data_IF_679027302170
#
_entry.id   IF_679027302170
#
_cell.length_a   1.000
_cell.length_b   1.000
_cell.length_c   1.000
_cell.angle_alpha   90.00
_cell.angle_beta   90.00
_cell.angle_gamma   90.00
#
_symmetry.space_group_name_H-M   'P 1'
#
loop_
_entity.id
_entity.type
_entity.pdbx_description
1 polymer ?
#
# COMPACT_ATOMS: atom_id res chain seq x y z
N UNK A 1 18.90 -24.75 5.82
CA UNK A 1 19.03 -23.73 4.65
C UNK A 1 18.17 -22.48 5.08
N UNK A 2 18.19 -21.60 5.11
CA UNK A 2 17.83 -20.48 5.52
C UNK A 2 17.38 -19.57 4.61
N UNK A 3 16.09 -19.79 4.95
CA UNK A 3 14.72 -19.12 3.92
C UNK A 3 14.44 -17.75 4.20
N UNK A 4 15.25 -16.73 3.86
CA UNK A 4 15.05 -15.37 3.93
C UNK A 4 13.20 -15.06 3.35
N UNK A 5 12.27 -15.51 4.12
CA UNK A 5 11.09 -14.74 4.02
C UNK A 5 11.69 -13.73 3.90
N UNK A 6 10.87 -12.73 2.56
CA UNK A 6 11.13 -11.54 2.27
C UNK A 6 10.47 -10.56 3.80
N UNK A 7 11.27 -9.89 4.39
CA UNK A 7 10.65 -9.13 6.21
C UNK A 7 9.51 -8.80 5.51
N UNK A 8 8.67 -9.17 6.31
CA UNK A 8 7.22 -8.74 6.01
C UNK A 8 7.06 -7.24 6.08
N UNK A 9 7.75 -6.27 6.74
CA UNK A 9 8.08 -4.89 7.00
C UNK A 9 8.30 -4.08 5.54
N UNK A 10 8.71 -5.15 4.15
CA UNK A 10 8.66 -4.52 2.98
C UNK A 10 7.08 -4.72 2.05
N UNK A 11 6.43 -5.83 2.47
CA UNK A 11 5.40 -6.33 2.07
C UNK A 11 4.22 -5.56 2.46
N UNK A 12 4.08 -4.84 3.39
CA UNK A 12 3.46 -3.73 4.55
C UNK A 12 3.46 -2.77 3.66
N UNK A 13 4.64 -1.75 3.17
CA UNK A 13 4.63 -1.03 2.62
C UNK A 13 3.51 -1.12 1.22
N UNK A 14 3.87 -1.87 0.49
CA UNK A 14 2.96 -1.96 -0.97
C UNK A 14 1.32 -2.63 -0.45
N UNK A 15 1.21 -3.26 0.39
CA UNK A 15 -0.02 -3.34 0.79
C UNK A 15 -0.72 -1.50 0.85
N UNK A 16 -0.22 -0.90 1.86
CA UNK A 16 -1.02 0.52 2.26
C UNK A 16 -0.96 1.04 0.44
N UNK A 17 0.44 0.87 0.05
CA UNK A 17 0.41 1.76 -1.61
C UNK A 17 -0.83 1.24 -1.98
N UNK A 18 -1.21 -0.25 -2.41
CA UNK A 18 -2.23 -0.38 -3.32
C UNK A 18 -3.32 -0.48 -2.21
N UNK A 19 -3.87 -0.22 -1.55
CA UNK A 19 -5.07 0.18 -1.11
C UNK A 19 -5.62 1.83 -1.39
N UNK A 20 -4.09 2.84 -1.13
CA UNK A 20 -4.27 3.92 -1.29
C UNK A 20 -4.74 4.39 -2.75
N UNK A 21 -4.23 3.97 -4.04
CA UNK A 21 -4.29 4.18 -5.08
C UNK A 21 -4.73 3.46 -5.53
N UNK A 22 -5.53 2.58 -5.40
CA UNK A 22 -6.96 1.67 -5.63
C UNK A 22 -8.44 2.46 -5.91
N UNK A 23 -7.90 3.74 -5.31
CA UNK A 23 -9.60 4.46 -5.57
C UNK A 23 -10.79 4.09 -5.63
N UNK A 24 -11.45 3.21 -4.89
CA UNK A 24 -12.43 2.60 -3.96
C UNK A 24 -12.36 1.09 -5.29
N UNK A 25 -11.30 0.64 -5.98
CA UNK A 25 -11.71 -0.16 -7.14
C UNK A 25 -10.93 -1.26 -6.31
N UNK A 26 -12.10 -2.80 -5.59
CA UNK A 26 -11.41 -3.81 -5.41
C UNK A 26 -10.55 -4.61 -5.93
N UNK A 27 -10.92 -4.86 -6.85
CA UNK A 27 -10.38 -5.69 -8.27
C UNK A 27 -8.82 -5.17 -8.59
N UNK A 28 -8.58 -3.73 -8.69
CA UNK A 28 -7.50 -3.28 -8.95
C UNK A 28 -6.78 -2.99 -7.52
N UNK A 29 -7.30 -3.04 -6.24
CA UNK A 29 -6.32 -3.61 -5.15
C UNK A 29 -5.83 -5.16 -5.05
N UNK A 30 -6.88 -6.26 -5.46
CA UNK A 30 -6.39 -7.25 -5.64
C UNK A 30 -5.39 -7.53 -6.52
N UNK A 31 -5.15 -7.11 -7.76
CA UNK A 31 -3.92 -6.83 -9.08
C UNK A 31 -2.93 -6.47 -8.65
N UNK A 32 -2.95 -5.04 -7.80
CA UNK A 32 -1.72 -4.40 -7.61
C UNK A 32 -0.78 -5.46 -6.61
N UNK A 33 -1.57 -6.61 -5.19
CA UNK A 33 -1.16 -7.14 -4.52
C UNK A 33 -0.62 -8.79 -4.97
N UNK A 34 -1.05 -8.91 -5.98
CA UNK A 34 -0.63 -9.95 -6.72
C UNK A 34 0.70 -9.55 -7.37
N UNK A 35 0.94 -8.32 -7.81
CA UNK A 35 1.87 -7.85 -8.37
C UNK A 35 3.39 -7.51 -7.66
N UNK A 36 2.86 -7.85 -6.23
CA UNK A 36 3.88 -6.93 -5.23
C UNK A 36 5.01 -8.70 -5.28
N UNK A 37 4.68 -9.85 -5.46
CA UNK A 37 5.82 -10.88 -6.01
C UNK A 37 6.47 -10.34 -6.96
N UNK A 38 5.97 -9.95 -8.71
CA UNK A 38 6.61 -9.85 -9.52
C UNK A 38 7.49 -8.62 -9.00
N UNK A 39 7.32 -7.51 -8.92
CA UNK A 39 8.26 -6.42 -8.40
C UNK A 39 9.29 -7.20 -7.37
N UNK A 40 9.61 -7.85 -6.67
CA UNK A 40 10.47 -8.73 -6.03
C UNK A 40 11.34 -9.59 -6.83
N UNK A 41 10.51 -9.94 -7.57
CA UNK A 41 11.45 -10.53 -8.75
C UNK A 41 12.27 -9.88 -10.32
N UNK A 42 11.95 -8.59 -9.44
CA UNK A 42 12.62 -7.89 -10.51
C UNK A 42 11.77 -7.58 -11.55
N UNK A 43 10.57 -7.80 -11.46
CA UNK A 43 9.99 -7.47 -13.08
C UNK A 43 8.71 -6.30 -12.56
N UNK A 44 8.96 -5.39 -13.18
CA UNK A 44 8.24 -3.73 -13.00
C UNK A 44 7.44 -3.50 -14.15
N UNK A 45 7.06 -4.57 -14.81
CA UNK A 45 5.79 -4.24 -16.37
C UNK A 45 5.02 -3.64 -15.60
N UNK A 46 3.92 -4.35 -14.72
CA UNK A 46 2.85 -3.96 -13.93
C UNK A 46 3.14 -3.08 -12.51
N UNK A 47 3.71 -2.64 -12.36
CA UNK A 47 4.06 -1.87 -11.27
C UNK A 47 3.79 -0.22 -11.52
N UNK A 48 3.02 0.48 -11.05
CA UNK A 48 2.28 1.45 -11.10
C UNK A 48 3.03 2.40 -11.86
N UNK A 49 2.13 3.45 -12.66
CA UNK A 49 3.17 4.10 -13.95
C UNK A 49 3.03 5.58 -13.37
N UNK A 50 1.94 5.94 -12.34
CA UNK A 50 1.42 7.37 -11.78
C UNK A 50 -0.16 7.76 -12.57
N UNK A 51 -0.55 8.30 -12.40
CA UNK A 51 -2.13 9.11 -12.86
C UNK A 51 -2.33 10.50 -12.90
N UNK A 52 -2.63 11.00 -12.45
CA UNK A 52 -3.32 12.30 -12.15
C UNK A 52 -3.05 13.01 -10.73
N UNK A 53 -3.85 11.98 -10.45
CA UNK A 53 -3.83 11.93 -8.97
C UNK A 53 -2.69 11.73 -8.10
N UNK A 54 -1.90 10.59 -8.43
CA UNK A 54 -0.53 10.00 -7.50
C UNK A 54 0.57 9.86 -8.70
N UNK A 55 1.54 10.21 -8.01
CA UNK A 55 2.95 9.45 -9.00
C UNK A 55 3.12 8.27 -8.83
N UNK A 56 3.59 8.46 -10.10
CA UNK A 56 4.12 6.32 -10.17
C UNK A 56 5.29 6.37 -9.09
N UNK A 57 5.77 4.91 -9.38
CA UNK A 57 6.58 3.94 -8.43
C UNK A 57 7.34 4.54 -9.27
N UNK A 58 8.68 4.32 -8.40
CA UNK A 58 10.24 4.89 -8.69
C UNK A 58 10.91 3.79 -9.37
N UNK A 59 10.60 2.48 -9.07
CA UNK A 59 11.10 1.57 -10.08
C UNK A 59 10.46 1.39 -11.30
N UNK A 60 9.74 2.51 -11.73
CA UNK A 60 8.97 2.92 -13.31
C UNK A 60 9.35 4.36 -13.72
N UNK A 61 9.72 4.94 -12.84
CA UNK A 61 9.79 6.46 -13.52
C UNK A 61 11.41 7.23 -13.15
N UNK A 62 12.09 6.35 -12.31
CA UNK A 62 13.60 6.52 -11.62
C UNK A 62 14.56 5.53 -13.22
N UNK A 63 15.36 6.58 -13.75
CA UNK A 63 16.18 5.43 -14.93
C UNK A 63 17.35 5.15 -14.03
N UNK A 64 17.54 5.50 -12.85
CA UNK A 64 18.58 5.21 -11.34
C UNK A 64 17.93 4.13 -10.37
N UNK A 65 16.78 3.89 -10.71
CA UNK A 65 16.83 2.67 -9.94
C UNK A 65 17.22 1.44 -9.61
N UNK A 66 17.82 1.34 -8.41
CA UNK A 66 18.56 0.33 -7.80
C UNK A 66 17.36 -0.73 -6.64
N UNK A 67 17.31 -1.95 -7.08
CA UNK A 67 16.74 -2.78 -6.07
C UNK A 67 17.66 -2.55 -4.46
N UNK A 68 16.66 -2.15 -3.56
CA UNK A 68 17.74 -2.82 -2.61
C UNK A 68 17.50 -3.80 -1.46
N UNK A 69 16.67 -4.51 -1.94
CA UNK A 69 16.67 -5.86 -1.55
C UNK A 69 16.88 -6.99 -2.35
N UNK A 70 17.76 -7.84 -1.92
CA UNK A 70 17.35 -9.24 -3.31
C UNK A 70 16.28 -9.53 -3.60
N UNK A 71 16.93 -10.18 -4.72
CA UNK A 71 15.71 -10.37 -6.11
C UNK A 71 15.17 -11.80 -5.21
N UNK A 72 13.87 -11.81 -5.54
CA UNK A 72 12.97 -13.63 -5.09
C UNK A 72 13.57 -14.17 -6.31
N UNK A 73 14.28 -15.48 -6.20
CA UNK A 73 14.15 -16.07 -7.40
C UNK A 73 13.72 -17.71 -7.05
N UNK A 74 13.92 -18.20 -5.91
CA UNK A 74 13.37 -19.16 -5.53
C UNK A 74 11.85 -19.68 -5.67
N UNK A 75 11.88 -20.78 -6.47
CA UNK A 75 10.27 -21.15 -6.61
C UNK A 75 9.13 -21.25 -5.59
N UNK A 76 9.71 -21.56 -4.47
CA UNK A 76 9.16 -21.98 -3.04
C UNK A 76 8.85 -20.87 -2.33
N UNK A 77 9.81 -20.02 -2.32
CA UNK A 77 9.63 -18.76 -1.67
C UNK A 77 8.74 -17.37 -2.22
N UNK A 78 8.51 -17.98 -3.90
CA UNK A 78 7.89 -17.56 -4.39
C UNK A 78 6.53 -17.80 -4.17
N UNK A 79 6.09 -19.01 -4.36
CA UNK A 79 4.87 -19.45 -3.80
C UNK A 79 4.27 -19.23 -2.19
N UNK A 80 5.39 -19.56 -1.29
CA UNK A 80 4.89 -19.64 0.15
C UNK A 80 4.40 -17.68 0.09
N UNK A 81 5.39 -16.72 -0.82
CA UNK A 81 4.64 -15.25 -0.14
C UNK A 81 3.48 -15.17 -1.10
N UNK A 82 3.21 -15.78 -2.47
CA UNK A 82 2.31 -15.70 -2.90
C UNK A 82 0.73 -15.86 -2.26
N UNK A 83 0.98 -17.03 -1.70
CA UNK A 83 -0.22 -17.69 -0.75
C UNK A 83 -0.38 -16.93 0.44
N UNK A 84 0.72 -16.30 0.91
CA UNK A 84 0.24 -15.82 2.03
C UNK A 84 -0.32 -14.45 1.96
N UNK A 85 0.31 -13.66 0.97
CA UNK A 85 -0.76 -12.36 0.00
C UNK A 85 -2.02 -12.57 0.10
N UNK A 86 -2.31 -13.67 -0.27
CA UNK A 86 -3.37 -14.08 -0.90
C UNK A 86 -4.44 -14.47 0.32
N UNK A 87 -3.93 -15.16 1.71
CA UNK A 87 -4.17 -15.57 2.58
C UNK A 87 -4.52 -14.42 3.17
N UNK A 88 -4.43 -12.74 3.16
CA UNK A 88 -4.78 -11.81 4.04
C UNK A 88 -6.09 -11.33 3.94
N UNK A 89 -6.09 -11.14 4.86
CA UNK A 89 -8.18 -10.28 5.27
C UNK A 89 -7.57 -9.38 4.12
N UNK A 90 -6.99 -8.58 3.72
CA UNK A 90 -7.12 -7.24 2.87
C UNK A 90 -6.93 -7.67 1.23
N UNK A 91 -6.52 -8.77 0.78
CA UNK A 91 -6.91 -9.52 -0.63
C UNK A 91 -8.73 -10.78 -0.47
N UNK A 92 -8.92 -11.01 0.72
CA UNK A 92 -9.78 -11.71 0.78
C UNK A 92 -10.66 -11.02 0.88
N UNK A 93 -10.89 -9.43 1.53
CA UNK A 93 -12.24 -8.58 1.58
C UNK A 93 -12.02 -7.28 0.85
N UNK A 94 -11.27 -7.24 -0.32
CA UNK A 94 -10.88 -6.47 -0.62
C UNK A 94 -11.85 -5.17 -0.58
N UNK A 95 -12.63 -4.75 -0.87
CA UNK A 95 -14.18 -3.85 -0.50
C UNK A 95 -13.86 -2.71 0.84
N UNK A 96 -13.44 -3.48 2.12
CA UNK A 96 -13.18 -2.93 3.57
C UNK A 96 -11.95 -2.35 3.36
N UNK A 97 -10.82 -2.41 2.28
CA UNK A 97 -9.79 -1.62 2.22
C UNK A 97 -9.63 -0.45 1.81
N UNK A 98 -10.50 -0.49 0.21
CA UNK A 98 -10.01 0.31 -0.61
C UNK A 98 -10.31 1.87 -0.47
N UNK A 99 -10.98 2.08 0.64
CA UNK A 99 -11.56 3.18 1.07
C UNK A 99 -10.80 3.69 2.47
N UNK A 100 -8.97 3.65 2.33
CA UNK A 100 -8.22 3.82 3.50
C UNK A 100 -8.16 5.12 3.76
N UNK A 101 -9.06 5.61 4.87
CA UNK A 101 -8.80 7.02 5.62
C UNK A 101 -7.46 7.15 5.81
N UNK A 102 -6.47 6.36 6.25
CA UNK A 102 -5.57 6.48 6.81
C UNK A 102 -4.31 6.89 6.24
N UNK A 103 -4.65 7.00 4.37
CA UNK A 103 -3.88 7.40 3.77
C UNK A 103 -3.56 9.02 3.23
N UNK A 104 -2.71 9.76 3.27
CA UNK A 104 -3.06 11.11 2.65
C UNK A 104 -3.78 11.72 3.22
N UNK A 105 -3.65 11.77 4.88
CA UNK A 105 -4.22 12.36 5.82
C UNK A 105 -3.39 13.59 6.18
N UNK A 106 -3.88 14.57 5.85
CA UNK A 106 -3.08 15.67 6.45
C UNK A 106 -2.37 16.23 7.58
N UNK A 107 -1.10 17.18 7.13
CA UNK A 107 -0.45 17.12 8.33
C UNK A 107 -0.29 18.64 9.02
N UNK A 108 0.15 18.20 10.45
CA UNK A 108 0.38 19.60 10.96
C UNK A 108 1.65 20.34 10.59
N UNK A 109 2.82 19.32 10.55
CA UNK A 109 4.48 20.02 10.50
C UNK A 109 4.84 18.93 10.00
N UNK A 110 6.12 19.14 9.33
CA UNK A 110 7.00 18.15 8.72
C UNK A 110 8.61 18.38 9.59
N UNK A 111 9.04 17.18 10.52
CA UNK A 111 10.64 17.29 11.33
C UNK A 111 11.14 16.12 10.30
N UNK A 112 11.98 17.14 10.02
CA UNK A 112 13.45 16.69 9.28
C UNK A 112 14.63 16.47 10.21
N UNK A 113 15.03 15.42 10.08
CA UNK A 113 16.32 14.85 10.87
C UNK A 113 17.43 14.92 9.84
N UNK A 114 18.27 15.58 10.05
CA UNK A 114 19.67 16.11 9.19
C UNK A 114 20.79 14.79 9.87
N UNK A 115 21.69 13.91 8.97
CA UNK A 115 22.33 13.45 9.79
C UNK A 115 23.41 13.21 8.19
N UNK A 116 24.57 12.85 8.60
CA UNK A 116 25.68 12.64 7.73
C UNK A 116 26.17 11.52 7.36
N UNK A 117 25.62 10.68 8.64
CA UNK A 117 25.63 9.16 8.29
C UNK A 117 24.40 8.88 7.41
N UNK A 118 23.50 9.19 7.37
CA UNK A 118 22.16 8.80 6.88
C UNK A 118 21.78 9.75 5.58
N UNK A 119 22.65 10.53 4.72
CA UNK A 119 22.07 11.35 3.63
C UNK A 119 20.86 11.40 2.85
N UNK A 120 20.21 9.93 2.91
CA UNK A 120 18.63 10.22 1.79
C UNK A 120 17.84 10.23 2.81
N UNK A 121 18.09 10.09 4.28
CA UNK A 121 16.99 10.31 5.14
C UNK A 121 16.10 12.05 5.37
N UNK A 122 16.20 12.40 4.11
CA UNK A 122 16.15 13.81 3.99
C UNK A 122 14.84 14.10 3.78
N UNK A 123 13.81 13.13 3.52
CA UNK A 123 12.39 13.28 3.31
C UNK A 123 12.20 13.58 4.84
N UNK A 124 11.64 14.79 5.06
CA UNK A 124 10.91 14.69 6.43
C UNK A 124 9.63 14.05 6.69
N UNK A 125 10.12 13.74 8.42
CA UNK A 125 8.59 12.88 8.69
C UNK A 125 7.20 13.75 8.62
N UNK A 126 6.29 13.60 8.13
CA UNK A 126 4.75 14.54 8.48
C UNK A 126 4.20 14.13 9.57
N UNK A 127 4.08 15.32 10.67
CA UNK A 127 3.21 14.68 11.90
C UNK A 127 1.56 14.64 11.37
N UNK A 128 1.18 13.74 11.22
CA UNK A 128 -0.14 13.58 10.25
C UNK A 128 -1.28 14.23 11.38
N UNK A 129 -2.11 14.99 11.43
CA UNK A 129 -3.48 15.71 12.07
C UNK A 129 -4.29 14.20 13.07
N UNK A 130 -5.15 14.51 13.96
CA UNK A 130 -5.69 13.21 14.80
C UNK A 130 -6.36 12.20 13.83
N UNK A 131 -6.51 11.06 13.52
CA UNK A 131 -7.61 10.62 13.12
C UNK A 131 -8.91 10.48 13.88
N UNK A 132 -9.70 10.91 12.79
CA UNK A 132 -11.04 10.76 13.64
C UNK A 132 -12.12 9.29 12.78
N UNK A 133 -12.37 8.91 13.47
CA UNK A 133 -12.32 7.47 12.73
C UNK A 133 -14.22 7.32 12.30
N UNK A 134 -13.83 8.34 11.33
CA UNK A 134 -15.24 8.56 10.58
C UNK A 134 -15.49 7.47 9.71
N UNK A 135 -14.82 6.60 9.43
CA UNK A 135 -15.30 5.03 8.69
C UNK A 135 -16.19 4.39 9.62
N UNK A 136 -16.16 4.27 11.30
CA UNK A 136 -17.53 3.47 11.86
C UNK A 136 -18.65 4.85 11.58
N UNK A 137 -18.89 5.98 11.53
CA UNK A 137 -19.70 7.07 11.06
C UNK A 137 -20.07 6.95 10.47
N UNK A 138 -19.78 7.01 9.26
CA UNK A 138 -19.89 6.73 7.91
C UNK A 138 -20.52 5.30 7.08
N UNK A 139 -20.04 4.15 8.26
CA UNK A 139 -20.86 2.85 7.65
C UNK A 139 -22.12 3.44 8.42
N UNK A 140 -21.69 3.33 9.70
CA UNK A 140 -23.85 3.08 10.33
C UNK A 140 -24.31 4.67 9.29
N UNK A 141 -24.12 5.57 9.25
CA UNK A 141 -24.85 7.01 8.34
C UNK A 141 -25.32 5.82 7.46
N UNK A 142 -24.33 4.95 6.49
CA UNK A 142 -24.98 4.62 5.40
C UNK A 142 -26.02 3.11 5.43
N UNK A 143 -25.78 2.50 6.63
CA UNK A 143 -26.48 1.14 7.01
C UNK A 143 -27.90 2.06 7.35
N UNK A 144 -27.63 3.23 8.30
CA UNK A 144 -28.98 3.89 9.16
C UNK A 144 -29.85 4.26 7.67
N UNK A 145 -29.16 4.70 6.46
CA UNK A 145 -30.06 5.54 4.96
C UNK A 145 -30.60 4.21 4.31
N UNK A 146 -30.08 3.15 4.82
CA UNK A 146 -30.53 1.87 3.48
C UNK A 146 -31.47 0.94 4.46
N UNK A 147 -31.51 1.12 5.80
CA UNK A 147 -32.24 0.49 6.52
C UNK A 147 -33.63 1.70 6.77
N UNK A 148 -33.71 2.55 7.17
CA UNK A 148 -35.01 3.86 7.28
C UNK A 148 -34.21 4.63 6.15
N UNK A 149 -34.74 4.55 4.94
CA UNK A 149 -34.87 5.41 4.09
C UNK A 149 -35.82 6.66 4.40
N UNK A 150 -35.27 7.96 4.22
CA UNK A 150 -36.29 8.87 5.09
C UNK A 150 -37.68 8.82 4.32
N UNK A 151 -39.02 9.19 5.01
CA UNK A 151 -40.00 8.27 4.25
C UNK A 151 -40.76 9.63 3.67
N UNK A 152 -40.46 10.72 2.54
CA UNK A 152 -40.74 11.53 1.77
C UNK A 152 -42.09 11.80 1.84
#
# INVERSE_FOLDING_TARGET
>A
MLCYMIAGAGVKTHFYWSMKTSNGDPDLLQSRLDNIVRHYQNDHRNCFAGNDQYRGARCRTDPNYLPQRTTLRDPVAIQLTTQWIRDTQIYKNPLDYVHNEHVDREYTSITRRQSATNPRAVEGHKVLKRKGNNFKATIWDTYMDTIFPAVN
#
